data_IF_005665071379
#
_entry.id   IF_005665071379
#
_cell.length_a   1.000
_cell.length_b   1.000
_cell.length_c   1.000
_cell.angle_alpha   90.00
_cell.angle_beta   90.00
_cell.angle_gamma   90.00
#
_symmetry.space_group_name_H-M   'P 1'
#
loop_
_entity.id
_entity.type
_entity.pdbx_description
1 polymer ?
#
# COMPACT_ATOMS: atom_id res chain seq x y z
N UNK A 1 13.56 -25.77 -6.15
CA UNK A 1 13.61 -24.91 -7.25
C UNK A 1 12.39 -23.88 -6.95
N UNK A 2 12.80 -23.42 -5.84
CA UNK A 2 11.56 -22.63 -5.30
C UNK A 2 11.26 -21.32 -5.97
N UNK A 3 10.04 -21.31 -6.77
CA UNK A 3 9.91 -20.08 -7.32
C UNK A 3 9.57 -19.11 -6.50
N UNK A 4 10.14 -17.78 -6.33
CA UNK A 4 10.16 -16.57 -5.62
C UNK A 4 8.54 -16.22 -6.35
N UNK A 5 7.38 -16.66 -5.45
CA UNK A 5 6.34 -15.49 -5.80
C UNK A 5 6.73 -14.05 -5.87
N UNK A 6 6.96 -13.04 -6.59
CA UNK A 6 6.84 -11.86 -6.61
C UNK A 6 5.78 -11.47 -6.10
N UNK A 7 5.03 -10.96 -5.07
CA UNK A 7 3.92 -10.59 -4.79
C UNK A 7 4.25 -9.44 -4.76
N UNK A 8 3.42 -8.43 -5.88
CA UNK A 8 3.83 -7.41 -6.34
C UNK A 8 2.64 -6.16 -5.14
N UNK A 9 3.12 -6.19 -4.27
CA UNK A 9 2.24 -4.78 -3.48
C UNK A 9 2.50 -3.20 -4.06
N UNK A 10 2.17 -3.03 -5.20
CA UNK A 10 2.01 -1.65 -5.31
C UNK A 10 1.29 -0.78 -4.69
N UNK A 11 1.77 0.17 -3.99
CA UNK A 11 1.86 1.01 -3.25
C UNK A 11 1.72 2.31 -3.82
N UNK A 12 0.29 2.86 -4.05
CA UNK A 12 0.01 3.93 -4.82
C UNK A 12 -0.79 4.73 -3.41
N UNK A 13 -0.30 6.04 -3.57
CA UNK A 13 -0.87 7.06 -2.51
C UNK A 13 -1.52 8.41 -3.69
N UNK A 14 -2.96 8.64 -3.52
CA UNK A 14 -3.71 9.11 -4.04
C UNK A 14 -4.07 10.71 -3.04
N UNK A 15 -4.01 11.50 -3.60
CA UNK A 15 -4.65 12.81 -2.74
C UNK A 15 -5.79 12.64 -3.86
N UNK A 16 -7.21 12.95 -2.67
CA UNK A 16 -8.64 12.89 -3.55
C UNK A 16 -9.08 13.94 -3.20
N UNK A 17 -9.47 14.80 -3.77
CA UNK A 17 -10.30 16.08 -3.43
C UNK A 17 -11.28 16.20 -3.99
N UNK A 18 -12.23 17.04 -3.53
CA UNK A 18 -13.63 17.54 -3.40
C UNK A 18 -13.96 19.02 -4.57
N UNK A 19 -14.30 19.45 -5.61
CA UNK A 19 -13.78 20.67 -6.12
C UNK A 19 -15.36 21.64 -5.91
N UNK A 20 -15.49 22.22 -4.46
CA UNK A 20 -16.72 23.25 -5.01
C UNK A 20 -16.19 24.74 -4.71
N UNK A 21 -15.26 25.02 -5.12
CA UNK A 21 -14.50 26.15 -5.50
C UNK A 21 -14.36 26.70 -6.83
N UNK A 22 -14.56 26.17 -7.78
CA UNK A 22 -14.17 26.68 -9.10
C UNK A 22 -15.81 27.40 -9.54
N UNK A 23 -15.68 28.60 -8.91
CA UNK A 23 -16.70 29.66 -9.67
C UNK A 23 -16.83 30.19 -11.08
N UNK A 24 -17.18 28.60 -11.74
CA UNK A 24 -18.04 28.79 -12.72
C UNK A 24 -19.12 29.22 -13.10
N UNK A 25 -19.74 30.46 -13.31
CA UNK A 25 -20.89 31.57 -13.19
C UNK A 25 -21.89 30.92 -14.28
N UNK A 26 -21.98 29.83 -14.53
CA UNK A 26 -22.73 29.24 -16.16
C UNK A 26 -22.84 27.51 -15.39
N UNK A 27 -23.27 27.03 -14.68
CA UNK A 27 -24.15 25.90 -14.36
C UNK A 27 -24.72 25.40 -13.03
N UNK A 28 -26.04 25.04 -13.37
CA UNK A 28 -26.69 24.64 -12.25
C UNK A 28 -26.77 23.58 -12.26
N UNK A 29 -25.69 22.59 -12.16
CA UNK A 29 -25.58 21.30 -11.36
C UNK A 29 -24.03 21.78 -10.83
N UNK A 30 -23.84 22.00 -9.70
CA UNK A 30 -22.63 21.39 -8.71
C UNK A 30 -21.98 20.71 -8.87
N UNK A 31 -20.74 19.78 -9.76
CA UNK A 31 -20.10 19.11 -9.67
C UNK A 31 -19.69 18.67 -8.53
N UNK A 32 -20.33 17.45 -8.18
CA UNK A 32 -19.86 16.39 -6.93
C UNK A 32 -19.05 15.60 -7.31
N UNK A 33 -17.92 15.69 -8.33
CA UNK A 33 -17.00 14.69 -8.37
C UNK A 33 -16.04 15.07 -7.55
N UNK A 34 -15.24 13.75 -7.44
CA UNK A 34 -14.26 13.24 -6.49
C UNK A 34 -13.24 13.04 -7.32
N UNK A 35 -12.07 13.88 -7.10
CA UNK A 35 -10.85 13.78 -8.26
C UNK A 35 -9.39 13.18 -7.34
N UNK A 36 -8.81 12.74 -8.36
CA UNK A 36 -7.21 12.29 -7.70
C UNK A 36 -6.52 13.35 -7.98
N UNK A 37 -5.95 14.03 -7.46
CA UNK A 37 -5.12 15.55 -7.63
C UNK A 37 -3.89 15.00 -7.74
N UNK A 38 -3.07 14.15 -7.33
CA UNK A 38 -1.65 13.78 -7.04
C UNK A 38 -1.51 12.12 -6.90
N UNK A 39 -0.47 11.93 -7.54
CA UNK A 39 -0.20 10.05 -7.15
C UNK A 39 0.79 9.82 -7.43
N UNK A 40 1.98 9.05 -6.34
CA UNK A 40 2.58 9.09 -6.59
C UNK A 40 3.16 7.15 -5.65
N UNK A 41 4.29 6.48 -6.05
CA UNK A 41 4.90 5.70 -5.64
C UNK A 41 6.26 5.31 -5.10
N UNK A 42 6.97 4.63 -4.08
CA UNK A 42 8.06 4.42 -4.30
C UNK A 42 8.54 3.44 -5.72
N UNK A 43 9.80 3.36 -5.51
CA UNK A 43 9.99 1.67 -6.58
C UNK A 43 9.39 0.35 -5.97
N UNK A 44 9.42 -0.54 -6.52
CA UNK A 44 9.31 -1.56 -5.75
C UNK A 44 10.23 -2.37 -5.73
N UNK A 45 10.43 -2.77 -4.25
CA UNK A 45 11.24 -3.44 -3.46
C UNK A 45 11.21 -4.96 -4.12
N UNK A 46 12.68 -5.54 -4.45
CA UNK A 46 12.71 -7.17 -3.80
C UNK A 46 12.80 -7.36 -2.20
N UNK A 47 12.09 -8.32 -1.96
CA UNK A 47 12.06 -9.37 -0.68
C UNK A 47 13.68 -9.23 -0.19
N UNK A 48 13.82 -8.42 1.13
CA UNK A 48 15.91 -8.18 1.15
C UNK A 48 16.18 -7.30 0.30
N UNK A 49 15.67 -6.88 -0.53
CA UNK A 49 16.66 -5.83 -1.80
C UNK A 49 16.84 -4.14 -0.91
N UNK A 50 16.89 -3.54 -1.85
CA UNK A 50 17.41 -2.07 -1.53
C UNK A 50 16.45 -1.35 -0.56
N UNK A 51 15.24 -1.43 -0.75
CA UNK A 51 14.24 -0.83 0.52
C UNK A 51 13.91 -1.67 1.69
N UNK A 52 15.07 -2.87 2.26
CA UNK A 52 14.89 -3.92 3.17
C UNK A 52 14.92 -3.03 4.26
N UNK A 53 15.59 -2.32 4.57
CA UNK A 53 16.31 -1.42 5.97
C UNK A 53 14.96 -0.07 6.11
N UNK A 54 14.30 0.30 5.43
CA UNK A 54 13.24 1.02 5.99
C UNK A 54 12.59 0.59 6.21
N UNK A 55 11.70 1.11 7.62
CA UNK A 55 10.78 0.71 8.19
C UNK A 55 9.35 1.36 7.46
N UNK A 56 8.17 0.51 7.63
CA UNK A 56 7.17 0.84 6.68
C UNK A 56 6.45 2.64 7.13
N UNK A 57 6.54 2.97 7.89
CA UNK A 57 6.45 4.54 8.29
C UNK A 57 7.15 5.43 7.49
N UNK A 58 8.82 5.19 7.26
CA UNK A 58 9.07 5.92 6.51
C UNK A 58 9.21 5.79 4.73
N UNK A 59 8.57 4.88 4.68
CA UNK A 59 8.10 4.46 3.13
C UNK A 59 6.79 5.73 3.22
N UNK A 60 6.22 5.24 4.27
CA UNK A 60 4.80 5.95 4.27
C UNK A 60 5.16 7.50 4.15
N UNK A 61 6.00 8.17 4.94
CA UNK A 61 6.31 9.07 4.69
C UNK A 61 6.71 10.19 3.64
N UNK A 62 7.74 8.88 2.94
CA UNK A 62 8.39 9.64 1.89
C UNK A 62 7.29 9.99 0.94
N UNK A 63 6.55 8.98 0.85
CA UNK A 63 5.49 8.87 -0.38
C UNK A 63 4.24 10.03 0.02
N UNK A 64 3.96 10.34 1.40
CA UNK A 64 2.82 11.46 1.73
C UNK A 64 3.72 13.04 1.23
N UNK A 65 4.76 13.25 1.54
CA UNK A 65 5.38 14.02 1.43
C UNK A 65 5.36 14.45 -0.32
N UNK A 66 5.98 14.02 -0.93
CA UNK A 66 6.15 13.87 -2.43
C UNK A 66 4.54 14.15 -2.82
N UNK A 67 3.42 13.44 -2.55
CA UNK A 67 2.40 13.71 -2.76
C UNK A 67 1.67 15.16 -2.76
N UNK A 68 1.98 15.50 -1.16
CA UNK A 68 1.49 16.81 -1.21
C UNK A 68 2.29 17.70 -2.13
N UNK A 69 4.03 17.64 -1.87
CA UNK A 69 4.60 18.57 -3.05
C UNK A 69 4.27 18.27 -4.47
N UNK A 70 3.75 17.87 -5.09
CA UNK A 70 3.07 17.41 -6.59
C UNK A 70 2.04 18.16 -6.54
N UNK A 71 1.04 17.91 -5.66
CA UNK A 71 -0.09 18.26 -5.78
C UNK A 71 -0.21 19.36 -5.22
N UNK A 72 0.79 20.40 -5.07
CA UNK A 72 0.75 21.55 -4.41
C UNK A 72 -0.10 22.13 -3.19
N UNK A 73 -0.53 21.19 -2.43
CA UNK A 73 -1.25 21.25 -1.68
C UNK A 73 -0.66 21.17 -0.09
N UNK A 74 -1.45 21.87 0.89
CA UNK A 74 -0.84 22.39 2.39
C UNK A 74 -0.91 21.34 2.87
N UNK A 75 -0.11 20.48 4.16
CA UNK A 75 -0.17 19.69 4.98
C UNK A 75 -1.28 19.73 5.91
N UNK A 76 -2.03 21.51 6.06
CA UNK A 76 -2.94 21.96 6.89
C UNK A 76 -3.87 21.70 6.32
N UNK A 77 -4.36 21.46 5.07
CA UNK A 77 -5.38 21.47 4.17
C UNK A 77 -6.00 19.87 4.35
N UNK A 78 -5.07 19.09 4.75
CA UNK A 78 -5.25 17.88 4.20
C UNK A 78 -6.24 17.01 5.71
N UNK A 79 -7.52 16.48 5.60
CA UNK A 79 -8.13 16.54 6.61
C UNK A 79 -7.88 14.99 7.36
N UNK A 80 -7.81 13.88 6.70
CA UNK A 80 -7.54 12.81 7.06
C UNK A 80 -6.38 11.90 6.24
N UNK A 81 -5.50 11.00 6.58
CA UNK A 81 -4.85 10.23 6.31
C UNK A 81 -5.27 8.37 6.44
N UNK A 82 -5.48 7.60 5.50
CA UNK A 82 -6.20 6.61 5.23
C UNK A 82 -4.98 5.45 4.64
N UNK A 83 -4.59 5.08 5.27
CA UNK A 83 -3.41 3.82 4.60
C UNK A 83 -3.69 2.45 4.81
N UNK A 84 -3.30 1.40 3.98
CA UNK A 84 -3.51 0.59 3.95
C UNK A 84 -2.59 -0.42 4.12
N UNK A 85 -2.45 -1.45 5.11
CA UNK A 85 -1.09 -2.43 5.83
C UNK A 85 -2.19 -3.10 6.29
N UNK A 86 -0.99 -4.53 5.90
CA UNK A 86 -1.48 -5.55 6.15
C UNK A 86 -0.58 -6.39 7.43
N UNK A 87 0.54 -5.94 7.53
CA UNK A 87 1.76 -6.21 8.66
C UNK A 87 2.26 -5.56 9.53
N UNK A 88 1.40 -5.25 10.65
CA UNK A 88 1.43 -4.14 11.72
C UNK A 88 2.27 -4.92 12.97
N UNK A 89 2.50 -5.62 13.02
CA UNK A 89 3.37 -6.10 14.49
C UNK A 89 4.72 -5.41 14.41
N UNK A 90 5.22 -5.16 15.81
CA UNK A 90 6.06 -4.22 15.89
C UNK A 90 6.23 -2.86 15.02
N UNK A 91 5.52 -2.42 14.33
CA UNK A 91 5.48 -0.99 14.00
C UNK A 91 5.38 0.04 14.48
N UNK A 92 4.62 0.16 15.71
CA UNK A 92 4.47 1.06 17.01
C UNK A 92 3.03 1.14 16.86
N UNK A 93 2.50 2.58 17.31
CA UNK A 93 1.03 2.75 17.54
C UNK A 93 0.71 2.94 15.98
N UNK A 94 -0.14 3.02 15.35
CA UNK A 94 -0.72 3.60 14.02
C UNK A 94 0.24 3.68 13.31
N UNK A 95 0.93 2.61 12.39
CA UNK A 95 2.27 3.41 11.31
C UNK A 95 1.52 4.54 10.44
N UNK A 96 0.16 4.55 9.95
CA UNK A 96 -0.27 5.32 9.26
C UNK A 96 -0.59 6.98 9.71
N UNK A 97 -0.49 6.83 11.48
CA UNK A 97 -0.43 8.38 12.12
C UNK A 97 1.14 8.48 11.81
N UNK A 98 2.05 7.29 12.07
CA UNK A 98 3.23 8.17 12.38
C UNK A 98 3.95 8.47 11.44
N UNK A 99 3.03 7.89 9.65
CA UNK A 99 3.88 8.68 8.35
C UNK A 99 3.59 9.89 7.96
N UNK A 100 2.19 9.95 8.41
CA UNK A 100 1.45 11.54 8.10
C UNK A 100 1.93 12.34 8.97
N UNK A 101 2.35 12.23 10.53
CA UNK A 101 3.16 13.04 11.52
C UNK A 101 4.40 13.41 10.92
N UNK A 102 4.93 12.24 10.31
CA UNK A 102 6.64 12.63 9.93
C UNK A 102 6.55 13.45 8.72
N UNK A 103 5.51 13.63 8.20
CA UNK A 103 5.47 14.10 6.30
C UNK A 103 5.02 15.19 6.84
N UNK A 104 4.82 15.40 7.70
CA UNK A 104 4.10 17.56 8.27
C UNK A 104 2.69 17.23 8.44
N UNK A 105 2.29 16.57 8.48
CA UNK A 105 0.49 16.46 8.54
C UNK A 105 0.24 16.96 9.99
N UNK A 106 -0.63 17.96 10.50
CA UNK A 106 -0.73 18.56 11.83
C UNK A 106 -1.64 17.36 12.84
N UNK A 107 -0.87 17.40 13.71
CA UNK A 107 -1.12 16.41 14.61
C UNK A 107 -2.72 16.30 15.16
N UNK A 108 -3.57 17.17 14.82
CA UNK A 108 -5.07 17.38 14.96
C UNK A 108 -5.44 16.78 14.02
N UNK A 109 -4.82 16.20 12.78
CA UNK A 109 -5.52 15.55 11.66
C UNK A 109 -5.65 14.05 11.91
N UNK A 110 -6.69 13.61 11.63
CA UNK A 110 -6.64 12.32 11.82
C UNK A 110 -6.05 11.20 10.74
N UNK A 111 -5.78 9.99 11.42
CA UNK A 111 -4.77 9.14 10.65
C UNK A 111 -5.28 7.82 10.47
N UNK A 112 -5.87 6.83 10.09
CA UNK A 112 -5.73 5.56 10.69
C UNK A 112 -5.42 3.87 9.05
N UNK A 113 -5.62 3.20 9.80
CA UNK A 113 -5.52 1.81 9.25
C UNK A 113 -6.33 1.35 8.71
N UNK A 114 -6.47 0.84 7.24
CA UNK A 114 -7.33 -0.53 6.86
C UNK A 114 -6.48 -2.06 6.66
N UNK A 115 -7.14 -2.63 6.45
CA UNK A 115 -6.66 -4.35 6.41
C UNK A 115 -7.89 -5.11 6.02
N UNK A 116 -7.62 -5.05 4.33
CA UNK A 116 -8.66 -6.28 3.47
C UNK A 116 -7.20 -7.00 2.97
N UNK A 117 -6.34 -7.63 4.08
CA UNK A 117 -5.06 -7.91 2.92
C UNK A 117 -4.35 -6.90 1.75
N UNK A 118 -4.65 -8.09 0.49
CA UNK A 118 -3.37 -7.54 -0.51
C UNK A 118 -4.93 -6.22 -0.87
N UNK A 119 -6.07 -6.11 -0.64
CA UNK A 119 -6.93 -5.01 -1.02
C UNK A 119 -6.80 -3.58 -0.42
N UNK A 120 -6.23 -3.78 0.29
CA UNK A 120 -5.92 -2.62 1.99
C UNK A 120 -5.78 -1.43 0.66
N UNK A 121 -4.96 -1.01 -0.06
CA UNK A 121 -4.21 0.24 -0.74
C UNK A 121 -5.79 0.66 -1.32
N UNK A 122 -6.04 0.02 -2.26
CA UNK A 122 -7.38 0.28 -2.53
C UNK A 122 -9.02 0.08 -2.22
N UNK A 123 -8.51 0.21 -0.68
CA UNK A 123 -10.02 -0.14 0.06
C UNK A 123 -9.66 1.50 1.33
N UNK A 124 -8.47 1.75 1.54
CA UNK A 124 -8.28 3.36 1.79
C UNK A 124 -8.62 4.15 0.49
N UNK A 125 -8.76 3.93 -0.82
CA UNK A 125 -9.22 4.96 -1.73
C UNK A 125 -10.11 5.24 -1.96
N UNK A 126 -11.04 3.15 -1.60
CA UNK A 126 -12.32 3.70 -1.94
C UNK A 126 -12.84 4.21 -0.29
N UNK A 127 -12.19 4.22 1.16
CA UNK A 127 -12.59 4.65 2.42
C UNK A 127 -12.85 6.58 1.80
N UNK A 128 -11.66 6.82 1.60
CA UNK A 128 -11.07 8.34 1.42
C UNK A 128 -12.82 9.08 0.24
N UNK A 129 -12.55 8.19 -0.88
CA UNK A 129 -14.04 9.02 -1.89
C UNK A 129 -15.06 8.56 -0.70
N UNK A 130 -15.51 7.64 -0.02
CA UNK A 130 -16.92 7.75 0.47
C UNK A 130 -16.79 8.84 1.68
N UNK A 131 -15.86 9.26 2.24
CA UNK A 131 -15.46 10.34 3.39
C UNK A 131 -16.22 11.30 2.20
N UNK A 132 -15.20 11.82 1.23
CA UNK A 132 -15.49 12.80 1.09
C UNK A 132 -17.04 13.21 0.03
N UNK A 133 -17.67 12.20 -0.48
CA UNK A 133 -19.08 11.78 -1.24
C UNK A 133 -19.90 12.32 0.18
N UNK A 134 -19.71 11.73 1.20
CA UNK A 134 -20.37 12.65 2.76
C UNK A 134 -20.51 13.52 2.92
N UNK A 135 -19.23 14.49 2.52
CA UNK A 135 -19.20 15.62 2.74
C UNK A 135 -18.38 15.51 4.07
N UNK A 136 -17.59 14.47 4.83
CA UNK A 136 -16.88 14.35 6.23
C UNK A 136 -15.20 14.89 5.84
N UNK A 137 -14.82 14.85 4.76
CA UNK A 137 -14.05 15.90 4.56
C UNK A 137 -13.74 16.60 2.92
N UNK A 138 -12.85 17.35 2.93
CA UNK A 138 -12.46 18.43 1.58
C UNK A 138 -11.15 17.25 0.81
N UNK A 139 -10.13 17.15 1.17
CA UNK A 139 -9.06 16.62 1.15
C UNK A 139 -8.16 15.48 1.94
N UNK A 140 -8.47 14.30 1.65
CA UNK A 140 -7.55 12.99 1.93
C UNK A 140 -6.77 12.38 1.43
N UNK A 141 -5.69 12.20 2.31
CA UNK A 141 -4.29 11.52 1.62
C UNK A 141 -5.04 9.42 1.88
N UNK A 142 -4.80 9.28 0.45
CA UNK A 142 -4.84 7.53 0.58
C UNK A 142 -4.37 6.36 -0.21
N UNK A 143 -3.69 5.42 0.30
CA UNK A 143 -2.86 4.53 -0.48
C UNK A 143 -2.24 3.16 0.78
N UNK A 144 -1.66 2.98 0.57
CA UNK A 144 -0.86 1.98 1.16
C UNK A 144 0.27 2.17 1.77
N UNK A 145 1.11 1.27 2.59
CA UNK A 145 2.75 0.93 3.12
C UNK A 145 2.88 -0.38 3.23
N UNK A 146 3.76 -0.48 3.00
CA UNK A 146 3.92 -2.17 3.65
C UNK A 146 5.92 -2.67 3.35
N UNK A 147 6.57 -3.22 4.08
CA UNK A 147 8.05 -3.61 3.97
C UNK A 147 7.75 -5.57 4.64
N UNK A 148 7.47 -6.25 3.77
CA UNK A 148 8.08 -8.04 4.34
C UNK A 148 9.58 -8.13 4.27
N UNK A 149 10.18 -7.06 4.41
CA UNK A 149 12.04 -7.51 4.68
C UNK A 149 11.86 -7.74 6.66
N UNK A 150 10.99 -6.46 7.10
CA UNK A 150 11.15 -5.94 8.23
C UNK A 150 10.24 -6.48 9.07
N UNK A 151 9.30 -7.63 8.57
CA UNK A 151 8.04 -7.96 9.50
C UNK A 151 8.84 -9.01 10.58
N UNK A 152 8.59 -8.84 11.69
CA UNK A 152 8.99 -9.50 12.92
C UNK A 152 8.48 -10.90 12.97
N UNK A 153 9.24 -11.61 14.49
CA UNK A 153 8.76 -13.25 14.50
C UNK A 153 7.88 -12.78 15.81
N UNK A 154 7.04 -13.69 15.77
CA UNK A 154 6.40 -13.55 17.17
C UNK A 154 6.06 -14.26 17.72
N UNK A 155 5.99 -15.03 19.51
CA UNK A 155 4.91 -16.05 19.59
C UNK A 155 3.89 -15.25 21.28
N UNK A 156 3.08 -16.88 21.05
CA UNK A 156 2.21 -16.37 22.56
C UNK A 156 2.90 -16.52 23.70
N UNK A 157 2.99 -15.31 24.58
CA UNK A 157 3.97 -15.44 25.85
C UNK A 157 3.38 -16.42 26.45
N UNK A 158 3.81 -17.30 27.07
CA UNK A 158 2.96 -18.40 28.44
C UNK A 158 4.40 -18.02 29.56
N UNK A 159 3.85 -17.31 30.60
CA UNK A 159 4.80 -17.93 31.51
C UNK A 159 5.63 -18.59 32.06
N UNK A 160 4.51 -20.42 31.85
CA UNK A 160 5.24 -21.54 32.35
C UNK A 160 6.09 -22.31 31.64
N UNK A 161 6.16 -21.46 30.36
CA UNK A 161 7.53 -22.15 29.42
C UNK A 161 8.81 -20.90 28.90
N UNK A 162 9.80 -21.40 29.30
CA UNK A 162 10.92 -21.13 28.14
C UNK A 162 10.40 -21.51 26.79
N UNK A 163 10.86 -20.04 25.85
CA UNK A 163 10.18 -20.15 24.44
C UNK A 163 12.03 -20.38 23.59
N UNK A 164 11.21 -21.34 22.58
CA UNK A 164 12.29 -21.64 21.57
C UNK A 164 11.85 -21.56 20.32
N UNK A 165 13.50 -20.95 19.80
CA UNK A 165 13.26 -20.41 18.34
C UNK A 165 11.82 -21.08 16.90
N UNK A 166 11.55 -22.13 17.43
CA UNK A 166 11.16 -22.94 16.78
C UNK A 166 9.92 -22.95 17.23
N UNK A 167 9.37 -22.13 18.02
CA UNK A 167 7.78 -21.36 18.54
C UNK A 167 7.51 -20.28 17.88
N UNK A 168 8.24 -18.97 17.17
CA UNK A 168 8.78 -18.03 16.80
C UNK A 168 7.36 -18.44 15.32
N UNK A 169 6.42 -17.34 15.32
CA UNK A 169 6.08 -17.65 14.53
C UNK A 169 6.50 -16.08 13.54
N UNK A 170 6.45 -16.40 11.68
CA UNK A 170 6.71 -15.43 10.66
C UNK A 170 5.84 -15.00 10.46
N UNK A 171 5.40 -13.13 10.74
CA UNK A 171 4.37 -12.38 10.95
C UNK A 171 3.52 -12.58 9.18
N UNK A 172 5.13 -12.36 8.61
CA UNK A 172 4.98 -12.39 6.76
C UNK A 172 4.57 -13.66 6.35
N UNK A 173 4.61 -14.65 6.87
CA UNK A 173 4.02 -15.93 6.31
C UNK A 173 2.64 -15.94 7.22
N UNK A 174 2.68 -16.00 8.10
CA UNK A 174 1.13 -16.29 8.92
C UNK A 174 0.34 -15.13 8.68
N UNK A 175 0.51 -13.97 8.52
CA UNK A 175 -0.71 -12.97 8.51
C UNK A 175 -0.97 -11.98 7.15
N UNK A 176 0.29 -12.95 6.58
CA UNK A 176 -0.01 -12.37 5.21
C UNK A 176 -0.11 -13.37 4.08
N UNK A 177 0.20 -14.52 3.88
CA UNK A 177 0.66 -15.34 3.22
C UNK A 177 -0.25 -16.97 3.04
N UNK A 178 -0.40 -17.11 4.54
CA UNK A 178 -1.31 -18.51 4.53
C UNK A 178 -2.85 -18.29 4.71
N UNK A 179 -3.76 -18.77 4.01
CA UNK A 179 -5.14 -19.13 4.10
C UNK A 179 -5.21 -19.21 5.41
N UNK A 180 -6.20 -18.78 6.24
CA UNK A 180 -6.67 -18.40 7.55
C UNK A 180 -7.67 -19.69 8.19
N UNK A 181 -8.37 -19.95 6.72
CA UNK A 181 -9.57 -21.35 7.05
C UNK A 181 -8.64 -22.71 6.59
N UNK A 182 -8.01 -22.95 5.80
CA UNK A 182 -7.60 -23.84 4.66
C UNK A 182 -5.85 -24.39 5.45
N UNK A 183 -5.29 -23.30 5.98
CA UNK A 183 -3.99 -23.47 6.34
C UNK A 183 -2.92 -23.75 5.59
N UNK A 184 -3.07 -23.39 4.41
CA UNK A 184 -1.97 -23.65 3.27
C UNK A 184 -1.64 -22.08 2.26
N UNK A 185 -0.59 -22.04 1.99
CA UNK A 185 0.26 -20.88 1.55
C UNK A 185 -0.52 -20.67 0.06
N UNK A 186 -0.80 -18.93 -0.14
CA UNK A 186 -1.15 -18.24 -1.31
C UNK A 186 -0.72 -18.94 -2.64
N UNK A 187 0.44 -19.43 -2.58
CA UNK A 187 1.22 -20.44 -3.78
C UNK A 187 0.49 -21.66 -4.32
N UNK A 188 -0.11 -21.92 -3.25
CA UNK A 188 -1.30 -23.42 -3.23
C UNK A 188 -2.44 -23.04 -3.78
N UNK A 189 -3.05 -21.72 -3.57
CA UNK A 189 -4.28 -21.10 -3.85
C UNK A 189 -4.22 -20.81 -5.41
N UNK A 190 -3.14 -20.10 -5.87
CA UNK A 190 -2.96 -20.26 -7.25
C UNK A 190 -2.90 -21.40 -8.14
N UNK A 191 -2.00 -22.63 -7.45
CA UNK A 191 -1.96 -23.93 -8.22
C UNK A 191 -3.35 -24.22 -8.28
N UNK A 192 -4.35 -24.39 -7.37
CA UNK A 192 -5.75 -24.28 -6.96
C UNK A 192 -6.44 -23.79 -8.14
N UNK A 193 -6.58 -22.63 -8.07
CA UNK A 193 -7.25 -22.07 -9.32
C UNK A 193 -6.92 -22.06 -10.99
N UNK A 194 -5.43 -22.69 -11.02
CA UNK A 194 -4.68 -23.16 -12.28
C UNK A 194 -5.80 -24.44 -12.19
N UNK A 195 -5.42 -25.31 -11.61
CA UNK A 195 -6.10 -27.10 -11.51
C UNK A 195 -7.75 -26.54 -12.15
N UNK A 196 -8.54 -25.41 -11.07
CA UNK A 196 -10.03 -25.23 -11.82
C UNK A 196 -10.40 -24.95 -12.58
N UNK A 197 -9.15 -24.11 -13.53
CA UNK A 197 -10.08 -23.57 -14.73
C UNK A 197 -9.41 -24.12 -16.02
N UNK A 198 -8.19 -25.12 -15.64
CA UNK A 198 -7.24 -26.04 -16.22
C UNK A 198 -6.22 -25.20 -17.37
N UNK A 199 -5.79 -24.33 -16.24
CA UNK A 199 -4.57 -22.80 -16.86
C UNK A 199 -3.44 -24.00 -16.64
N UNK A 200 -2.85 -24.11 -18.00
CA UNK A 200 -1.44 -25.03 -18.36
C UNK A 200 -0.28 -24.15 -17.71
N UNK A 201 0.35 -25.34 -17.73
CA UNK A 201 1.75 -24.70 -17.12
C UNK A 201 2.81 -23.33 -18.14
N UNK A 202 2.66 -23.82 -19.17
CA UNK A 202 3.23 -23.45 -20.68
C UNK A 202 1.86 -21.82 -20.74
N UNK A 203 0.66 -21.63 -20.61
CA UNK A 203 0.14 -20.28 -20.56
C UNK A 203 0.71 -19.67 -18.97
N UNK A 204 0.51 -20.11 -17.78
CA UNK A 204 1.48 -19.17 -17.13
C UNK A 204 2.33 -18.91 -17.04
N UNK A 205 3.63 -19.49 -18.01
CA UNK A 205 5.18 -19.08 -18.20
C UNK A 205 4.78 -17.74 -19.49
N UNK A 206 3.75 -18.37 -20.23
CA UNK A 206 3.56 -17.56 -21.34
C UNK A 206 3.10 -15.59 -20.48
N UNK A 207 2.35 -15.69 -20.04
CA UNK A 207 1.62 -14.96 -19.64
C UNK A 207 2.92 -13.97 -18.58
N UNK A 208 3.63 -14.45 -17.69
CA UNK A 208 4.70 -14.05 -16.83
C UNK A 208 5.58 -13.34 -18.40
N UNK A 209 6.15 -13.67 -19.12
CA UNK A 209 6.88 -13.63 -19.94
C UNK A 209 6.52 -12.29 -20.34
N UNK A 210 5.61 -12.29 -20.98
CA UNK A 210 4.56 -11.40 -21.40
C UNK A 210 4.28 -10.25 -20.73
N UNK A 211 4.35 -10.62 -18.98
CA UNK A 211 4.15 -9.25 -18.37
C UNK A 211 5.80 -8.49 -18.19
N UNK A 212 6.42 -9.42 -17.78
CA UNK A 212 7.89 -8.80 -17.99
C UNK A 212 8.41 -7.89 -19.43
N UNK A 213 8.04 -8.32 -20.67
CA UNK A 213 8.28 -7.92 -21.30
C UNK A 213 7.72 -6.37 -21.39
N UNK A 214 6.30 -6.61 -21.01
CA UNK A 214 5.43 -4.89 -21.20
C UNK A 214 6.03 -4.20 -20.38
N UNK A 215 6.24 -4.73 -18.88
CA UNK A 215 7.26 -3.90 -18.01
C UNK A 215 8.66 -2.96 -18.62
N UNK A 216 9.64 -4.18 -19.20
CA UNK A 216 10.57 -3.45 -19.88
C UNK A 216 10.09 -2.14 -21.19
N UNK A 217 9.18 -2.68 -21.54
CA UNK A 217 8.73 -1.64 -22.37
C UNK A 217 8.48 -0.57 -22.05
N UNK A 218 7.64 -0.40 -21.13
CA UNK A 218 7.16 0.26 -20.02
C UNK A 218 8.34 1.45 -19.28
N UNK A 219 9.22 0.78 -18.91
CA UNK A 219 10.01 1.41 -18.40
C UNK A 219 11.33 1.82 -19.73
N UNK A 220 11.53 1.82 -20.58
CA UNK A 220 12.16 2.39 -21.81
C UNK A 220 11.39 3.18 -22.26
N UNK A 221 10.31 3.58 -22.05
CA UNK A 221 9.24 4.30 -22.57
C UNK A 221 8.89 5.88 -21.55
N UNK A 222 10.20 5.51 -20.16
CA UNK A 222 9.57 6.22 -19.76
C UNK A 222 8.48 6.59 -18.58
N UNK A 223 7.84 5.00 -18.97
CA UNK A 223 6.13 5.71 -18.42
C UNK A 223 5.98 5.44 -17.25
N UNK A 224 6.72 5.45 -16.60
CA UNK A 224 6.68 5.22 -15.06
C UNK A 224 7.58 6.46 -14.38
N UNK A 225 7.79 7.58 -14.49
CA UNK A 225 8.92 8.47 -14.31
C UNK A 225 8.28 9.86 -13.22
N UNK A 226 6.94 9.38 -13.58
CA UNK A 226 5.79 10.84 -13.58
C UNK A 226 4.82 10.04 -12.16
N UNK A 227 5.44 8.82 -12.02
CA UNK A 227 4.88 8.37 -10.47
C UNK A 227 5.77 7.72 -9.50
N UNK A 228 6.68 7.20 -10.22
CA UNK A 228 8.18 6.33 -9.04
C UNK A 228 8.96 7.62 -8.53
N UNK A 229 9.11 7.60 -7.09
CA UNK A 229 9.93 8.59 -6.44
C UNK A 229 11.24 8.28 -6.16
N UNK A 230 12.29 9.16 -6.74
CA UNK A 230 13.82 8.49 -6.16
C UNK A 230 13.71 8.59 -4.48
N UNK A 231 14.44 7.32 -4.43
CA UNK A 231 14.50 7.35 -2.26
C UNK A 231 16.03 7.69 -2.25
N UNK A 232 16.47 8.64 -1.97
CA UNK A 232 17.92 8.60 -1.53
C UNK A 232 18.44 7.84 -0.33
N UNK A 233 19.22 6.60 -0.36
CA UNK A 233 19.80 5.75 0.79
C UNK A 233 21.04 7.16 0.83
N UNK A 234 21.32 7.71 2.30
CA UNK A 234 22.42 8.25 2.99
C UNK A 234 22.35 6.98 4.08
#
# INVERSE_FOLDING_TARGET
TGAFINILFIVYQFLVYFNDKINLKFMNNKSTDVVIISAVRTPIGTYKGSLKDLRVDQLGTIVISEVLKRGKISSNQIDEVIMGQVLTAGGGQNPARQAAVNAGIPISKPAHLVNQVCGSGLRAVISGYQSIKLRDADYIICGGQENMSMTPHTYFYSEEKEISKDQLINTMIHDGLIDAFNNYHMGVTAENVAKKFNISRQQQDEFALLSQRKTEIAIKNNKFDNEIINIDYN
#
